data_IF_945706420551
#
_entry.id   IF_945706420551
#
_cell.length_a   1.000
_cell.length_b   1.000
_cell.length_c   1.000
_cell.angle_alpha   90.00
_cell.angle_beta   90.00
_cell.angle_gamma   90.00
#
_symmetry.space_group_name_H-M   'P 1'
#
loop_
_entity.id
_entity.type
_entity.pdbx_description
1 polymer ?
#
# COMPACT_ATOMS: atom_id res chain seq x y z
N UNK A 1 18.80 -8.64 -14.54
CA UNK A 1 18.35 -10.00 -13.65
C UNK A 1 16.76 -9.99 -14.08
N UNK A 2 16.10 -11.25 -13.90
CA UNK A 2 14.88 -11.72 -14.36
C UNK A 2 14.30 -11.11 -12.61
N UNK A 3 13.01 -10.57 -12.56
CA UNK A 3 12.36 -10.45 -11.54
C UNK A 3 11.31 -11.01 -11.33
N UNK A 4 10.36 -11.98 -10.43
CA UNK A 4 9.00 -11.95 -10.48
C UNK A 4 8.61 -11.22 -9.26
N UNK A 5 7.80 -10.58 -9.52
CA UNK A 5 6.73 -9.89 -8.13
C UNK A 5 5.82 -11.25 -8.17
N UNK A 6 5.17 -11.02 -6.55
CA UNK A 6 4.03 -11.55 -6.10
C UNK A 6 3.20 -10.84 -5.14
N UNK A 7 2.11 -9.96 -5.71
CA UNK A 7 1.42 -9.57 -5.20
C UNK A 7 -0.08 -9.81 -4.84
N UNK A 8 -0.61 -8.63 -3.43
CA UNK A 8 -2.13 -8.61 -3.90
C UNK A 8 -3.29 -8.54 -5.09
N UNK A 9 -3.99 -8.57 -5.87
CA UNK A 9 -4.66 -7.85 -7.11
C UNK A 9 -5.72 -6.61 -6.34
N UNK A 10 -5.37 -5.75 -5.51
CA UNK A 10 -5.45 -4.76 -5.36
C UNK A 10 -4.99 -3.44 -5.16
N UNK A 11 -5.49 -2.57 -5.74
CA UNK A 11 -4.85 -1.75 -6.16
C UNK A 11 -3.78 -0.46 -4.97
N UNK A 12 -3.92 -0.64 -3.64
CA UNK A 12 -3.55 -0.63 -2.57
C UNK A 12 -2.01 -0.97 -2.87
N UNK A 13 -1.52 -2.68 -3.25
CA UNK A 13 -0.64 -3.19 -3.51
C UNK A 13 -0.25 -3.40 -4.76
N UNK A 14 -1.10 -3.37 -5.94
CA UNK A 14 0.05 -3.31 -6.90
C UNK A 14 0.26 -1.84 -7.59
N UNK A 15 -0.03 -0.78 -7.13
CA UNK A 15 0.62 0.47 -7.77
C UNK A 15 1.66 0.67 -6.69
N UNK A 16 1.94 0.39 -5.57
CA UNK A 16 3.20 0.36 -5.40
C UNK A 16 4.37 -0.55 -6.01
N UNK A 17 4.03 -1.49 -6.51
CA UNK A 17 4.92 -2.48 -6.76
C UNK A 17 5.07 -2.27 -8.51
N UNK A 18 4.22 -1.62 -9.38
CA UNK A 18 4.19 -1.46 -10.47
C UNK A 18 5.25 -0.30 -10.76
N UNK A 19 5.34 0.59 -9.20
CA UNK A 19 6.35 1.58 -9.66
C UNK A 19 7.62 1.25 -9.49
N UNK A 20 8.11 0.09 -8.60
CA UNK A 20 8.93 -0.29 -8.20
C UNK A 20 9.09 -1.24 -9.81
N UNK A 21 8.67 -1.80 -10.60
CA UNK A 21 8.77 -2.46 -11.85
C UNK A 21 9.27 -1.66 -12.99
N UNK A 22 8.39 -0.62 -12.72
CA UNK A 22 8.74 0.48 -14.17
C UNK A 22 9.83 0.51 -13.67
N UNK A 23 11.03 0.84 -12.48
CA UNK A 23 12.37 1.46 -12.44
C UNK A 23 13.39 0.65 -12.47
N UNK A 24 12.86 -1.00 -12.40
CA UNK A 24 13.70 -2.29 -12.62
C UNK A 24 13.54 -1.83 -13.95
N UNK A 25 12.55 -1.68 -14.88
CA UNK A 25 12.32 -2.54 -16.53
C UNK A 25 13.22 -0.94 -16.86
N UNK A 26 13.31 0.22 -16.55
CA UNK A 26 13.73 1.52 -16.61
C UNK A 26 15.48 0.70 -16.94
N UNK A 27 15.70 0.18 -15.78
CA UNK A 27 17.23 -0.35 -15.63
C UNK A 27 17.65 -1.60 -16.08
N UNK A 28 16.89 -1.78 -17.32
CA UNK A 28 17.23 -2.82 -18.08
C UNK A 28 17.24 -4.24 -17.62
N UNK A 29 16.20 -4.52 -16.94
CA UNK A 29 15.34 -5.80 -16.27
C UNK A 29 14.72 -6.14 -16.41
N UNK A 30 14.18 -7.80 -16.62
CA UNK A 30 13.39 -8.51 -17.22
C UNK A 30 12.21 -8.49 -15.88
N UNK A 31 10.63 -7.88 -15.46
CA UNK A 31 9.48 -8.16 -14.84
C UNK A 31 8.98 -8.62 -15.03
N UNK A 32 8.62 -9.41 -14.41
CA UNK A 32 7.47 -10.47 -14.59
C UNK A 32 6.08 -10.44 -13.29
N UNK A 33 4.94 -10.39 -13.62
CA UNK A 33 4.37 -10.79 -11.85
C UNK A 33 3.42 -12.15 -12.09
N UNK A 34 3.63 -12.60 -11.09
CA UNK A 34 2.64 -14.20 -10.80
C UNK A 34 1.75 -13.41 -10.41
N UNK A 35 0.23 -14.28 -11.25
CA UNK A 35 -0.70 -13.88 -10.25
C UNK A 35 -2.05 -13.76 -11.58
N UNK A 36 -3.31 -13.67 -11.19
CA UNK A 36 -4.52 -13.36 -12.11
C UNK A 36 -4.45 -12.36 -12.76
N UNK A 37 -4.66 -12.53 -14.47
CA UNK A 37 -4.49 -11.59 -15.52
C UNK A 37 -5.48 -10.97 -15.73
N UNK A 38 -7.27 -11.19 -15.19
CA UNK A 38 -7.61 -10.84 -15.47
C UNK A 38 -8.18 -9.65 -14.56
N UNK A 39 -7.01 -9.78 -13.30
CA UNK A 39 -7.08 -8.61 -12.36
C UNK A 39 -6.45 -8.28 -12.70
N UNK A 40 -4.93 -8.21 -12.98
CA UNK A 40 -3.59 -6.87 -13.16
C UNK A 40 -3.58 -6.73 -14.03
N UNK A 41 -4.23 -7.03 -15.03
CA UNK A 41 -4.31 -6.28 -16.57
C UNK A 41 -4.78 -4.64 -16.24
N UNK A 42 -6.13 -4.57 -15.98
CA UNK A 42 -6.06 -3.22 -16.05
C UNK A 42 -5.55 -2.36 -14.96
N UNK A 43 -5.02 -3.00 -14.39
CA UNK A 43 -3.84 -1.78 -13.65
C UNK A 43 -2.80 -2.03 -14.16
N UNK A 44 -2.35 -2.96 -14.82
CA UNK A 44 -0.96 -2.96 -14.87
C UNK A 44 -0.16 -2.75 -16.53
N UNK A 45 -1.35 -2.27 -17.71
CA UNK A 45 -1.44 -2.07 -18.59
C UNK A 45 -1.41 -3.41 -19.74
N UNK A 46 -1.01 -3.31 -20.73
CA UNK A 46 -1.39 -4.41 -21.95
C UNK A 46 -0.06 -5.09 -22.68
N UNK A 47 1.32 -4.35 -22.28
CA UNK A 47 2.72 -4.69 -22.18
C UNK A 47 3.22 -5.14 -21.11
N UNK A 48 2.41 -5.85 -19.30
CA UNK A 48 2.69 -6.40 -18.75
C UNK A 48 2.91 -8.11 -18.91
N UNK A 49 4.25 -8.61 -18.04
CA UNK A 49 4.38 -9.69 -18.79
C UNK A 49 3.60 -10.87 -17.30
N UNK A 50 2.75 -11.21 -17.42
CA UNK A 50 1.92 -11.80 -16.31
C UNK A 50 2.34 -13.50 -16.49
N UNK A 51 2.11 -14.19 -15.58
CA UNK A 51 2.25 -15.68 -15.97
C UNK A 51 1.33 -16.09 -14.61
N UNK A 52 0.31 -16.61 -15.33
CA UNK A 52 -0.98 -16.96 -15.09
C UNK A 52 -0.96 -17.94 -13.63
N UNK A 53 -1.87 -17.65 -12.85
CA UNK A 53 -1.91 -18.65 -11.37
C UNK A 53 -3.27 -18.82 -10.98
N UNK A 54 -4.53 -18.73 -12.17
CA UNK A 54 -5.46 -18.44 -12.20
C UNK A 54 -6.26 -17.18 -11.51
N UNK A 55 -7.89 -17.73 -11.63
CA UNK A 55 -8.37 -16.18 -11.09
C UNK A 55 -9.19 -16.80 -9.91
N UNK A 56 -9.46 -16.52 -9.16
CA UNK A 56 -10.73 -16.53 -7.62
C UNK A 56 -10.94 -15.23 -6.83
N UNK A 57 -11.90 -14.64 -6.73
CA UNK A 57 -12.35 -13.77 -6.09
C UNK A 57 -12.89 -14.36 -4.86
N UNK A 58 -11.75 -13.37 -3.69
CA UNK A 58 -11.81 -13.93 -2.54
C UNK A 58 -12.78 -12.35 -2.23
N UNK A 59 -13.55 -12.60 -1.61
CA UNK A 59 -14.26 -11.26 -0.88
C UNK A 59 -14.06 -11.40 0.97
N UNK A 60 -13.42 -9.91 1.60
CA UNK A 60 -13.71 -9.83 3.01
C UNK A 60 -15.05 -9.50 3.31
N UNK A 61 -15.21 -10.47 4.24
CA UNK A 61 -16.87 -9.74 5.07
C UNK A 61 -16.12 -8.56 6.30
N UNK A 62 -17.23 -7.42 5.78
CA UNK A 62 -17.19 -6.32 6.70
C UNK A 62 -16.48 -6.44 8.16
N UNK A 63 -15.84 -5.53 9.04
CA UNK A 63 -16.07 -5.80 10.57
C UNK A 63 -15.24 -4.37 10.66
N UNK A 64 -15.22 -4.11 12.31
CA UNK A 64 -14.36 -2.95 12.49
C UNK A 64 -13.36 -3.71 13.64
N UNK A 65 -12.47 -2.92 14.17
CA UNK A 65 -11.15 -3.25 14.77
C UNK A 65 -10.79 -4.83 14.86
N UNK A 66 -10.47 -5.52 15.83
CA UNK A 66 -9.89 -7.06 15.91
C UNK A 66 -10.71 -7.96 14.76
N UNK A 67 -11.65 -7.50 14.66
CA UNK A 67 -12.95 -8.50 14.08
C UNK A 67 -12.52 -8.43 12.33
N UNK A 68 -12.01 -7.26 12.15
CA UNK A 68 -11.72 -6.88 10.45
C UNK A 68 -10.02 -7.51 10.56
N UNK A 69 -9.19 -7.47 11.41
CA UNK A 69 -7.84 -8.04 10.88
C UNK A 69 -7.97 -10.19 11.23
N UNK A 70 -9.22 -10.16 12.11
CA UNK A 70 -8.98 -11.87 11.71
C UNK A 70 -10.06 -12.15 10.56
N UNK A 71 -11.09 -11.12 9.95
CA UNK A 71 -11.26 -11.53 8.53
C UNK A 71 -10.65 -11.34 7.34
N UNK A 72 -9.92 -10.60 7.60
CA UNK A 72 -8.24 -10.38 6.40
C UNK A 72 -8.19 -11.89 6.59
N UNK A 73 -7.69 -11.85 7.60
CA UNK A 73 -6.36 -13.49 7.82
C UNK A 73 -7.31 -14.90 7.08
N UNK A 74 -8.57 -14.46 7.57
CA UNK A 74 -9.14 -15.98 7.65
C UNK A 74 -9.97 -16.42 6.29
N UNK A 75 -10.20 -15.36 5.83
CA UNK A 75 -11.48 -14.59 4.79
C UNK A 75 -10.68 -14.73 3.63
N UNK A 76 -9.62 -13.26 3.85
CA UNK A 76 -8.70 -13.48 2.37
C UNK A 76 -7.16 -13.81 2.43
N UNK A 77 -6.42 -13.57 3.22
CA UNK A 77 -5.02 -13.97 3.07
C UNK A 77 -4.66 -14.92 3.04
N UNK A 78 -5.04 -16.07 4.08
CA UNK A 78 -4.90 -17.44 4.30
C UNK A 78 -5.58 -18.46 2.87
N UNK A 79 -6.53 -18.10 2.51
CA UNK A 79 -7.34 -18.93 1.50
C UNK A 79 -6.67 -18.33 0.29
N UNK A 80 -6.73 -16.87 -0.03
CA UNK A 80 -5.69 -16.77 -1.37
C UNK A 80 -4.37 -17.29 -1.34
N UNK A 81 -3.70 -17.09 -0.31
CA UNK A 81 -2.30 -17.88 -0.03
C UNK A 81 -1.96 -19.14 -0.83
N UNK A 82 -3.36 -20.33 -0.10
CA UNK A 82 -3.49 -21.08 -0.43
C UNK A 82 -3.77 -21.75 -2.09
N UNK A 83 -4.47 -20.33 -2.37
CA UNK A 83 -4.76 -20.84 -4.07
C UNK A 83 -3.55 -20.38 -5.05
N UNK A 84 -2.88 -19.29 -4.86
CA UNK A 84 -1.58 -18.78 -4.92
C UNK A 84 -0.29 -19.76 -4.83
N UNK A 85 -0.37 -20.59 -4.32
CA UNK A 85 0.87 -21.75 -3.98
C UNK A 85 1.30 -22.23 -5.70
N UNK A 86 0.34 -23.58 -5.54
CA UNK A 86 0.84 -24.34 -7.16
C UNK A 86 0.54 -22.66 -8.58
N UNK A 87 0.31 -21.99 -8.58
CA UNK A 87 0.53 -21.14 -9.73
C UNK A 87 1.58 -20.57 -9.43
N UNK A 88 1.97 -19.96 -8.61
CA UNK A 88 3.33 -19.23 -8.36
C UNK A 88 4.86 -20.45 -8.05
N UNK A 89 4.43 -21.55 -7.83
CA UNK A 89 5.42 -22.46 -8.35
C UNK A 89 5.81 -22.69 -9.57
N UNK A 90 4.77 -23.08 -10.49
CA UNK A 90 4.39 -22.69 -12.21
C UNK A 90 4.89 -21.49 -12.35
N UNK A 91 4.95 -20.50 -12.07
CA UNK A 91 5.42 -19.49 -12.39
C UNK A 91 7.29 -18.88 -12.42
N UNK A 92 7.40 -19.91 -10.97
CA UNK A 92 8.95 -19.84 -10.80
C UNK A 92 9.82 -20.86 -12.13
N UNK A 93 9.17 -21.63 -11.54
CA UNK A 93 9.79 -22.84 -12.81
C UNK A 93 9.59 -22.44 -14.52
N UNK A 94 8.74 -21.25 -14.66
CA UNK A 94 8.35 -20.77 -16.02
C UNK A 94 9.62 -19.73 -16.48
N UNK A 95 9.61 -18.73 -15.46
CA UNK A 95 10.21 -17.68 -15.31
C UNK A 95 11.94 -17.67 -15.33
N UNK A 96 12.11 -18.49 -14.49
CA UNK A 96 13.34 -18.83 -13.50
C UNK A 96 13.98 -17.35 -13.08
N UNK A 97 13.35 -16.90 -12.00
CA UNK A 97 13.89 -15.57 -11.97
C UNK A 97 14.62 -15.48 -11.20
N UNK A 98 16.03 -14.49 -10.67
CA UNK A 98 17.16 -14.47 -9.76
C UNK A 98 16.97 -13.48 -8.81
N UNK A 99 15.59 -12.72 -8.61
CA UNK A 99 14.57 -12.68 -7.50
C UNK A 99 13.62 -12.09 -7.38
N UNK A 100 12.52 -12.91 -6.19
CA UNK A 100 11.54 -12.26 -5.80
C UNK A 100 11.22 -11.13 -5.36
N UNK A 101 10.11 -10.42 -5.58
CA UNK A 101 9.61 -9.25 -5.04
C UNK A 101 8.52 -9.67 -4.47
N UNK A 102 8.00 -9.33 -2.81
CA UNK A 102 6.99 -10.68 -3.24
C UNK A 102 6.08 -9.24 -2.05
N UNK A 103 4.96 -8.64 -1.98
CA UNK A 103 3.62 -8.44 -1.39
C UNK A 103 3.39 -8.70 0.29
N UNK A 104 4.16 -8.10 1.44
CA UNK A 104 3.77 -8.83 2.63
C UNK A 104 2.74 -9.67 2.74
N UNK A 105 1.01 -9.58 2.24
CA UNK A 105 0.61 -10.50 2.66
C UNK A 105 -0.10 -11.31 1.21
N UNK A 106 1.00 -11.42 -0.52
CA UNK A 106 1.08 -12.35 -0.95
C UNK A 106 1.91 -13.40 -0.17
N UNK A 107 1.74 -14.08 0.88
CA UNK A 107 2.39 -14.97 1.28
C UNK A 107 3.21 -16.27 0.90
N UNK A 108 2.18 -16.91 -0.10
CA UNK A 108 2.89 -17.41 -1.01
C UNK A 108 3.83 -17.10 -2.01
N UNK A 109 4.21 -16.37 -2.18
CA UNK A 109 5.55 -15.60 -2.86
C UNK A 109 6.89 -16.17 -2.06
N UNK A 110 6.84 -15.59 -0.65
CA UNK A 110 7.74 -16.26 -0.07
C UNK A 110 7.71 -17.49 0.15
N UNK A 111 6.54 -18.06 0.34
CA UNK A 111 6.74 -19.83 1.13
C UNK A 111 7.54 -20.28 -0.37
N UNK A 112 7.07 -19.91 -1.78
CA UNK A 112 7.85 -20.32 -2.54
C UNK A 112 9.19 -20.31 -2.85
N UNK A 113 9.28 -18.98 -2.78
CA UNK A 113 10.74 -18.70 -2.46
C UNK A 113 11.67 -19.24 -1.98
N UNK A 114 11.60 -19.50 -0.77
CA UNK A 114 11.84 -20.27 0.03
C UNK A 114 12.56 -21.74 -0.05
N UNK A 115 10.94 -22.64 -0.23
CA UNK A 115 11.12 -23.90 -0.74
C UNK A 115 11.97 -24.22 -2.01
N UNK A 116 12.46 -23.23 -3.18
CA UNK A 116 13.18 -23.30 -3.97
C UNK A 116 14.77 -22.34 -4.01
N UNK A 117 14.51 -21.84 -2.66
CA UNK A 117 16.23 -21.60 -2.23
C UNK A 117 16.17 -20.38 -2.87
N UNK A 118 15.57 -19.56 -3.44
CA UNK A 118 15.41 -18.38 -3.92
C UNK A 118 15.46 -16.88 -3.34
N UNK A 119 16.42 -15.91 -3.50
CA UNK A 119 16.45 -14.47 -2.67
C UNK A 119 15.35 -14.07 -2.92
N UNK A 120 14.51 -13.44 -1.96
CA UNK A 120 13.18 -12.54 -2.14
C UNK A 120 13.43 -11.10 -1.02
N UNK A 121 12.66 -10.29 -1.53
CA UNK A 121 12.19 -9.20 -1.01
C UNK A 121 11.20 -9.16 -0.43
N UNK A 122 10.74 -8.40 0.68
CA UNK A 122 9.20 -8.25 1.04
C UNK A 122 8.97 -6.81 0.78
N UNK A 123 7.76 -6.56 0.09
CA UNK A 123 7.39 -5.20 -0.09
C UNK A 123 6.23 -4.98 0.78
N UNK A 124 6.78 -3.91 2.01
CA UNK A 124 5.21 -3.88 2.61
C UNK A 124 5.00 -2.79 2.57
N UNK A 125 3.52 -3.12 2.47
CA UNK A 125 2.12 -2.01 1.76
C UNK A 125 1.93 -1.50 2.70
N UNK A 126 1.84 -2.20 4.04
CA UNK A 126 0.81 -1.81 5.17
C UNK A 126 2.07 -1.15 6.70
N UNK A 127 1.17 -0.23 6.82
CA UNK A 127 2.19 0.11 8.36
C UNK A 127 1.61 -0.79 9.73
N UNK A 128 0.85 -1.20 9.55
CA UNK A 128 -0.03 -2.07 10.47
C UNK A 128 0.98 -3.05 11.23
N UNK A 129 1.96 -3.74 10.48
CA UNK A 129 2.41 -4.96 10.85
C UNK A 129 3.96 -4.55 11.19
N UNK A 130 4.53 -3.21 10.99
CA UNK A 130 5.91 -2.86 10.95
C UNK A 130 6.18 -1.74 12.03
N UNK A 131 4.56 -1.52 12.51
CA UNK A 131 4.55 -0.84 14.21
C UNK A 131 3.47 -1.24 14.82
N UNK A 132 3.95 -0.73 16.35
CA UNK A 132 2.11 -1.58 16.89
C UNK A 132 1.33 -1.08 16.72
N UNK A 133 0.26 -2.00 16.03
CA UNK A 133 -0.86 -2.82 17.37
C UNK A 133 -0.59 -4.10 17.49
N UNK A 134 -0.04 -4.67 16.57
CA UNK A 134 0.17 -6.47 16.79
C UNK A 134 0.55 -6.75 17.75
N UNK A 135 2.45 -5.92 17.71
CA UNK A 135 3.28 -6.39 18.81
C UNK A 135 2.61 -5.98 20.19
N UNK A 136 1.04 -5.34 20.50
CA UNK A 136 0.92 -4.84 21.64
C UNK A 136 -0.12 -5.54 22.00
N UNK A 137 -0.54 -6.65 20.95
CA UNK A 137 -1.75 -7.58 21.13
C UNK A 137 -0.97 -9.28 20.72
N UNK A 138 -0.50 -9.31 21.76
CA UNK A 138 0.48 -11.12 21.77
C UNK A 138 -0.31 -12.21 21.33
N UNK A 139 -1.50 -12.62 21.90
CA UNK A 139 -2.85 -13.02 20.95
C UNK A 139 -2.83 -12.72 19.93
N UNK A 140 -2.63 -11.93 18.92
CA UNK A 140 -3.43 -11.51 17.71
C UNK A 140 -2.21 -12.08 16.59
N UNK A 141 -0.88 -11.51 17.64
CA UNK A 141 0.50 -12.22 16.77
C UNK A 141 0.25 -13.89 16.99
N UNK A 142 0.25 -14.21 18.19
CA UNK A 142 0.53 -15.90 18.22
C UNK A 142 -0.65 -16.26 17.50
N UNK A 143 -1.85 -15.88 17.42
CA UNK A 143 -2.89 -16.40 16.30
C UNK A 143 -2.47 -16.31 14.74
N UNK A 144 -1.80 -15.07 14.06
CA UNK A 144 -0.94 -14.70 13.10
C UNK A 144 -0.62 -16.04 12.62
N UNK A 145 0.75 -15.54 13.53
CA UNK A 145 1.83 -17.09 13.80
C UNK A 145 1.27 -18.13 13.47
N UNK A 146 0.64 -18.83 14.00
CA UNK A 146 -0.19 -20.46 14.02
C UNK A 146 -1.08 -20.54 12.70
N UNK A 147 -1.64 -19.76 11.56
CA UNK A 147 -2.28 -19.35 10.69
C UNK A 147 -1.11 -19.39 9.78
N UNK A 148 0.19 -18.95 9.67
CA UNK A 148 1.32 -18.96 8.80
C UNK A 148 2.17 -19.97 8.97
N UNK A 149 2.30 -20.69 10.10
CA UNK A 149 2.74 -21.99 10.17
C UNK A 149 1.46 -23.13 9.52
N UNK A 150 0.72 -22.80 9.84
CA UNK A 150 -0.60 -23.97 9.20
C UNK A 150 -0.27 -23.97 7.70
N UNK A 151 0.20 -22.80 7.15
CA UNK A 151 0.53 -22.72 5.23
C UNK A 151 1.63 -22.88 4.62
N UNK A 152 2.64 -22.55 5.79
CA UNK A 152 4.31 -23.30 5.91
C UNK A 152 3.98 -24.79 5.67
N UNK A 153 3.52 -25.50 6.68
CA UNK A 153 3.74 -27.25 6.57
C UNK A 153 2.68 -27.37 5.73
N UNK A 154 1.27 -26.50 5.78
CA UNK A 154 0.20 -26.75 4.30
C UNK A 154 1.01 -26.97 2.68
N UNK A 155 2.38 -26.36 3.11
CA UNK A 155 3.13 -26.46 1.44
C UNK A 155 3.88 -27.49 1.91
N UNK A 156 4.49 -28.37 2.80
CA UNK A 156 5.38 -29.20 2.85
C UNK A 156 6.48 -29.00 2.97
N UNK A 157 6.79 -27.55 3.76
CA UNK A 157 7.78 -27.24 4.48
C UNK A 157 8.31 -27.88 6.40
N UNK A 158 9.20 -28.12 6.64
CA UNK A 158 8.97 -28.35 8.19
C UNK A 158 8.22 -27.19 9.10
N UNK A 159 8.06 -27.23 10.25
CA UNK A 159 7.68 -26.67 11.41
C UNK A 159 8.84 -25.90 11.82
N UNK A 160 9.94 -26.53 12.08
CA UNK A 160 11.51 -26.34 12.67
C UNK A 160 11.50 -25.65 11.79
N UNK A 161 11.89 -25.34 10.28
CA UNK A 161 12.41 -24.35 9.88
C UNK A 161 11.59 -22.81 9.47
N UNK A 162 10.63 -23.01 10.47
CA UNK A 162 9.46 -21.59 9.75
C UNK A 162 9.96 -20.43 10.11
N UNK A 163 10.14 -19.95 8.76
CA UNK A 163 10.31 -18.49 8.44
C UNK A 163 9.11 -17.75 8.44
N UNK A 164 9.14 -16.74 9.20
CA UNK A 164 7.53 -15.96 8.80
C UNK A 164 7.49 -15.18 7.24
N UNK A 165 6.68 -15.44 6.22
CA UNK A 165 6.61 -15.39 5.08
C UNK A 165 6.41 -14.07 4.80
N UNK A 166 6.08 -13.42 5.80
CA UNK A 166 5.72 -11.37 5.59
C UNK A 166 7.15 -11.16 5.79
N UNK A 167 8.29 -11.74 6.44
CA UNK A 167 9.48 -11.01 6.13
C UNK A 167 10.24 -11.41 5.49
N UNK A 168 11.05 -10.99 4.59
CA UNK A 168 12.11 -11.50 4.03
C UNK A 168 12.95 -11.80 4.78
N UNK A 169 14.32 -12.77 5.23
CA UNK A 169 15.31 -12.58 5.81
C UNK A 169 16.35 -12.24 5.21
N UNK A 170 16.36 -11.48 3.78
CA UNK A 170 17.22 -10.72 3.36
C UNK A 170 16.82 -9.27 2.83
N UNK A 171 15.68 -9.21 2.62
CA UNK A 171 15.65 -7.28 2.57
C UNK A 171 13.83 -7.21 2.65
N UNK A 172 13.68 -6.08 3.72
CA UNK A 172 12.56 -5.72 3.55
C UNK A 172 12.19 -3.98 3.15
N UNK A 173 11.46 -3.96 2.54
CA UNK A 173 11.49 -2.91 2.31
C UNK A 173 10.14 -2.14 2.43
N UNK A 174 10.16 -0.70 3.09
CA UNK A 174 8.81 -0.48 4.13
C UNK A 174 8.40 0.89 3.16
N UNK A 175 7.60 0.90 2.79
CA UNK A 175 6.48 2.11 1.87
C UNK A 175 6.58 3.28 2.92
N UNK A 176 7.53 3.54 3.90
CA UNK A 176 7.14 4.10 4.96
C UNK A 176 8.81 5.56 5.32
N UNK A 177 8.69 6.44 5.88
CA UNK A 177 9.86 6.89 6.66
C UNK A 177 9.39 7.31 8.21
N UNK A 178 11.07 7.67 8.78
CA UNK A 178 11.25 7.36 10.32
C UNK A 178 10.54 8.83 10.51
N UNK A 179 9.80 9.65 10.31
CA UNK A 179 9.03 10.55 10.63
C UNK A 179 7.60 10.08 11.17
N UNK A 180 7.47 9.07 10.22
CA UNK A 180 5.87 8.55 10.39
C UNK A 180 5.62 7.01 11.60
N UNK A 181 7.06 6.41 11.25
CA UNK A 181 6.94 5.00 11.88
C UNK A 181 7.77 5.22 13.12
N UNK A 182 8.97 6.03 13.09
CA UNK A 182 10.29 5.82 14.04
C UNK A 182 11.26 4.95 13.33
N UNK A 183 11.57 4.41 14.29
CA UNK A 183 13.04 3.68 14.31
C UNK A 183 12.49 2.37 14.00
N UNK A 184 12.46 1.37 13.06
CA UNK A 184 11.78 0.22 12.58
C UNK A 184 13.43 -1.02 12.22
N UNK A 185 13.66 -1.90 13.14
CA UNK A 185 15.33 -2.65 13.13
C UNK A 185 14.74 -3.35 11.57
N UNK A 186 16.44 -3.94 10.85
CA UNK A 186 16.00 -4.93 9.63
C UNK A 186 14.82 -4.52 8.88
N UNK A 187 14.39 -2.95 8.38
CA UNK A 187 13.91 -2.38 7.56
C UNK A 187 14.36 -1.75 6.81
N UNK A 188 14.34 -1.56 5.39
CA UNK A 188 14.53 -0.28 4.74
C UNK A 188 13.34 0.45 4.61
N UNK A 189 13.98 1.86 5.30
CA UNK A 189 12.64 2.83 5.11
C UNK A 189 12.81 3.84 4.03
N UNK A 190 12.00 3.55 2.27
CA UNK A 190 12.87 3.66 1.51
C UNK A 190 11.25 4.82 0.89
N UNK A 191 10.28 5.10 1.62
CA UNK A 191 9.64 6.13 1.44
C UNK A 191 8.25 5.36 0.57
N UNK A 192 7.35 5.81 0.29
CA UNK A 192 6.40 5.65 -0.64
C UNK A 192 6.97 5.52 -2.45
N UNK A 193 6.06 4.65 -2.65
CA UNK A 193 6.72 3.93 -4.29
C UNK A 193 5.08 4.95 -4.59
N UNK A 194 5.77 5.77 -5.34
CA UNK A 194 4.66 6.69 -6.36
C UNK A 194 5.37 6.54 -7.68
N UNK A 195 4.70 6.13 -8.48
CA UNK A 195 4.75 5.75 -9.96
C UNK A 195 3.84 6.54 -10.19
N UNK A 196 3.85 6.77 -12.25
CA UNK A 196 3.31 6.82 -13.40
C UNK A 196 2.39 6.21 -13.54
N UNK A 197 1.16 6.41 -13.22
CA UNK A 197 -0.41 5.75 -14.05
C UNK A 197 -1.38 6.28 -14.60
N UNK A 198 -2.17 5.48 -15.72
CA UNK A 198 -2.95 6.30 -16.45
C UNK A 198 -4.07 7.47 -15.63
N UNK A 199 -3.67 8.75 -16.00
CA UNK A 199 -4.71 9.60 -15.76
C UNK A 199 -6.05 9.67 -15.90
N UNK A 200 -7.46 9.81 -15.58
CA UNK A 200 -8.80 10.47 -15.84
C UNK A 200 -8.52 11.85 -16.37
N UNK A 201 -9.23 12.01 -17.59
CA UNK A 201 -9.19 13.52 -17.61
C UNK A 201 -9.96 14.62 -16.39
N UNK A 202 -9.56 15.77 -15.91
CA UNK A 202 -10.36 16.48 -14.99
C UNK A 202 -10.17 17.53 -15.44
N UNK A 203 -11.43 18.84 -15.06
CA UNK A 203 -11.55 20.02 -14.97
C UNK A 203 -10.95 20.87 -14.31
N UNK A 204 -9.80 20.93 -14.54
CA UNK A 204 -9.10 21.87 -13.64
C UNK A 204 -9.34 23.39 -13.43
N UNK A 205 -10.06 23.66 -14.73
CA UNK A 205 -10.76 25.18 -14.85
C UNK A 205 -11.62 25.48 -13.91
N UNK A 206 -12.48 24.35 -13.36
CA UNK A 206 -13.67 24.16 -12.55
C UNK A 206 -12.75 24.55 -11.23
N UNK A 207 -11.54 24.60 -10.73
CA UNK A 207 -10.88 24.96 -9.67
C UNK A 207 -10.82 26.36 -9.58
N UNK A 208 -11.48 27.00 -8.56
CA UNK A 208 -11.43 28.50 -8.39
C UNK A 208 -9.99 28.90 -7.45
N UNK A 209 -9.11 29.57 -7.96
CA UNK A 209 -7.62 29.84 -7.20
C UNK A 209 -8.16 30.66 -5.93
N UNK A 210 -8.68 31.21 -6.12
CA UNK A 210 -9.21 31.72 -4.87
C UNK A 210 -9.90 31.24 -3.67
N UNK A 211 -9.88 30.21 -3.76
CA UNK A 211 -10.88 29.29 -2.71
C UNK A 211 -10.23 28.27 -2.41
N UNK A 212 -10.32 27.93 -1.20
CA UNK A 212 -9.87 26.97 -0.32
C UNK A 212 -10.26 25.52 -1.46
N UNK A 213 -9.50 24.38 -1.74
CA UNK A 213 -9.64 23.06 -1.85
C UNK A 213 -9.83 22.04 -1.11
N UNK A 214 -10.71 21.11 -1.15
CA UNK A 214 -11.14 20.05 -0.09
C UNK A 214 -11.21 18.40 -1.04
N UNK A 215 -9.97 17.42 -0.64
CA UNK A 215 -10.33 16.45 -1.94
C UNK A 215 -11.02 15.42 -0.31
N UNK A 216 -12.41 15.15 -1.27
CA UNK A 216 -12.81 13.96 -0.14
C UNK A 216 -12.15 12.60 -0.94
N UNK A 217 -11.89 11.70 -0.24
CA UNK A 217 -11.82 10.32 -0.66
C UNK A 217 -11.68 9.09 0.12
N UNK A 218 -12.37 8.20 0.21
CA UNK A 218 -12.99 7.14 1.07
C UNK A 218 -12.41 5.80 0.27
N UNK A 219 -11.30 5.88 -0.77
CA UNK A 219 -10.73 4.46 -1.23
C UNK A 219 -11.76 3.50 -1.76
N UNK A 220 -11.26 2.91 -2.82
CA UNK A 220 -11.38 1.80 -3.84
C UNK A 220 -12.58 0.54 -2.61
N UNK A 221 -12.15 0.22 -1.78
CA UNK A 221 -12.63 -0.72 -0.63
C UNK A 221 -14.37 -0.52 0.25
N UNK A 222 -14.80 0.74 0.05
CA UNK A 222 -15.93 1.27 0.62
C UNK A 222 -17.10 1.57 0.39
N UNK A 223 -17.34 1.27 -0.50
CA UNK A 223 -18.53 2.01 -1.67
C UNK A 223 -19.70 1.93 -1.10
N UNK A 224 -20.27 0.74 -0.15
CA UNK A 224 -21.97 0.43 0.20
C UNK A 224 -21.73 1.05 1.47
N UNK A 225 -20.07 1.51 1.99
CA UNK A 225 -20.20 2.45 3.40
C UNK A 225 -20.21 3.80 3.52
N UNK A 226 -19.99 4.47 2.18
CA UNK A 226 -19.25 5.78 2.39
C UNK A 226 -20.34 6.53 1.93
N UNK A 227 -21.39 6.78 1.29
CA UNK A 227 -22.91 7.28 0.70
C UNK A 227 -23.09 8.27 2.29
N UNK A 228 -23.58 8.29 3.26
CA UNK A 228 -23.85 8.73 4.37
C UNK A 228 -22.62 9.28 4.85
N UNK A 229 -21.25 8.83 4.76
CA UNK A 229 -20.35 9.76 5.25
C UNK A 229 -20.21 10.94 4.32
N UNK A 230 -20.31 10.73 3.04
CA UNK A 230 -20.01 11.85 2.13
C UNK A 230 -21.27 12.99 2.12
N UNK A 231 -22.27 12.50 2.56
CA UNK A 231 -23.52 13.31 3.15
C UNK A 231 -23.10 14.02 3.83
N UNK A 232 -22.45 13.40 5.31
CA UNK A 232 -22.46 14.28 6.50
C UNK A 232 -20.88 15.06 6.17
N UNK A 233 -20.20 14.54 4.96
CA UNK A 233 -18.70 15.59 4.91
C UNK A 233 -18.99 16.62 3.97
N UNK A 234 -19.60 16.62 2.87
CA UNK A 234 -20.91 18.18 2.13
C UNK A 234 -21.84 18.72 3.01
N UNK A 235 -22.63 18.22 4.25
CA UNK A 235 -23.28 18.97 5.07
C UNK A 235 -22.74 19.84 5.98
N UNK A 236 -21.43 19.13 5.97
CA UNK A 236 -20.40 20.03 6.99
C UNK A 236 -19.41 20.92 6.22
N UNK A 237 -19.52 20.92 5.18
CA UNK A 237 -18.37 21.78 4.21
C UNK A 237 -18.41 23.13 4.32
N UNK A 238 -17.19 23.75 4.84
CA UNK A 238 -16.57 25.06 5.22
C UNK A 238 -17.40 26.13 4.56
N UNK A 239 -17.65 27.38 4.48
CA UNK A 239 -17.49 28.39 3.34
C UNK A 239 -16.80 28.74 2.88
N UNK A 240 -16.63 29.00 1.52
CA UNK A 240 -15.31 29.44 0.50
C UNK A 240 -14.88 28.16 0.19
N UNK A 241 -15.05 27.11 1.03
CA UNK A 241 -14.23 26.00 0.07
C UNK A 241 -15.16 25.18 -1.06
N UNK A 242 -14.41 24.86 -2.01
CA UNK A 242 -14.72 23.89 -3.48
C UNK A 242 -14.08 22.41 -2.80
N UNK A 243 -15.06 21.46 -2.79
CA UNK A 243 -14.75 20.28 -3.06
C UNK A 243 -14.37 19.11 -3.97
N UNK A 244 -13.80 18.27 -3.97
CA UNK A 244 -13.58 17.68 -5.34
C UNK A 244 -13.94 15.96 -4.58
N UNK A 245 -15.04 15.32 -4.50
CA UNK A 245 -15.40 13.92 -3.76
C UNK A 245 -15.15 12.96 -4.84
N UNK A 246 -14.69 11.64 -4.49
CA UNK A 246 -13.99 10.32 -5.07
C UNK A 246 -15.27 9.86 -4.83
N UNK A 247 -16.60 9.65 -5.42
CA UNK A 247 -17.71 8.46 -5.51
C UNK A 247 -18.05 8.51 -6.77
N UNK A 248 -18.90 7.18 -6.89
CA UNK A 248 -20.09 7.33 -8.01
C UNK A 248 -21.04 8.57 -7.94
N UNK A 249 -21.13 8.84 -9.41
CA UNK A 249 -21.94 10.06 -9.60
C UNK A 249 -23.18 10.31 -8.53
N UNK A 250 -23.95 8.93 -8.64
CA UNK A 250 -25.20 8.25 -8.56
C UNK A 250 -25.41 8.55 -7.41
N UNK A 251 -24.07 8.07 -6.52
CA UNK A 251 -24.84 7.85 -4.85
C UNK A 251 -24.39 9.82 -4.56
N UNK A 252 -24.42 10.75 -5.13
CA UNK A 252 -24.24 11.87 -4.90
C UNK A 252 -24.83 12.85 -5.93
N UNK A 253 -26.34 12.53 -6.00
CA UNK A 253 -27.21 13.33 -7.74
C UNK A 253 -27.35 14.66 -7.30
N UNK A 254 -27.51 15.20 -5.89
CA UNK A 254 -28.28 16.97 -5.57
C UNK A 254 -26.57 16.96 -4.73
N UNK A 255 -25.47 17.54 -5.50
CA UNK A 255 -24.19 18.67 -4.43
C UNK A 255 -24.63 19.56 -5.35
N UNK A 256 -24.14 20.74 -4.10
CA UNK A 256 -23.85 22.34 -4.78
C UNK A 256 -23.00 22.87 -5.80
N UNK A 257 -22.51 23.71 -6.01
CA UNK A 257 -21.78 23.78 -7.53
C UNK A 257 -20.93 24.24 -6.95
N UNK A 258 -20.37 24.26 -5.83
CA UNK A 258 -18.85 24.19 -4.89
C UNK A 258 -18.28 22.63 -4.90
N UNK A 259 -19.58 21.77 -5.03
CA UNK A 259 -19.03 20.33 -5.14
C UNK A 259 -18.93 19.90 -6.42
N UNK A 260 -17.90 19.04 -6.78
CA UNK A 260 -17.45 18.03 -7.69
C UNK A 260 -17.57 16.51 -7.70
N UNK A 261 -17.91 15.77 -7.83
CA UNK A 261 -18.15 14.37 -7.85
C UNK A 261 -17.91 13.96 -8.64
N UNK A 262 -16.77 12.82 -8.84
CA UNK A 262 -15.89 11.73 -9.83
C UNK A 262 -15.72 10.55 -9.37
N UNK A 263 -16.11 9.58 -10.48
CA UNK A 263 -15.59 8.19 -9.64
C UNK A 263 -14.61 7.80 -9.64
N UNK A 264 -13.54 8.90 -10.59
CA UNK A 264 -12.54 8.68 -10.77
C UNK A 264 -11.29 9.89 -10.72
N UNK A 265 -10.22 10.36 -10.45
CA UNK A 265 -9.35 11.69 -10.24
C UNK A 265 -7.95 11.52 -10.72
N UNK A 266 -7.54 12.28 -11.31
CA UNK A 266 -5.96 12.32 -11.53
C UNK A 266 -5.39 12.37 -10.76
N UNK A 267 -5.51 11.33 -9.58
CA UNK A 267 -4.95 11.75 -8.05
C UNK A 267 -3.28 12.60 -7.82
N UNK A 268 -2.62 12.18 -8.75
CA UNK A 268 -0.95 12.65 -8.29
C UNK A 268 -1.14 14.16 -9.41
N UNK A 269 -1.92 14.58 -10.03
CA UNK A 269 -2.36 15.72 -10.59
C UNK A 269 -3.04 16.95 -10.12
N UNK A 270 -3.96 16.13 -9.30
CA UNK A 270 -5.11 16.95 -8.66
C UNK A 270 -4.51 17.19 -6.82
N UNK A 271 -3.75 16.69 -6.31
CA UNK A 271 -3.30 16.99 -5.11
C UNK A 271 -2.50 17.88 -4.93
N UNK A 272 -1.22 18.62 -5.82
CA UNK A 272 -0.62 19.61 -5.87
C UNK A 272 -1.94 20.76 -6.12
N UNK A 273 -3.17 20.94 -6.13
CA UNK A 273 -3.89 21.72 -5.89
C UNK A 273 -4.97 21.99 -4.69
N UNK A 274 -4.84 20.85 -3.97
CA UNK A 274 -5.31 20.27 -2.97
C UNK A 274 -4.90 21.19 -1.53
N UNK A 275 -5.56 22.04 -0.63
CA UNK A 275 -5.55 22.11 0.90
C UNK A 275 -5.36 21.32 1.96
N UNK A 276 -6.06 20.47 1.57
CA UNK A 276 -6.88 19.33 3.15
C UNK A 276 -7.39 18.37 1.89
N UNK A 277 -6.57 16.97 2.70
CA UNK A 277 -7.82 15.85 1.94
C UNK A 277 -8.17 14.89 3.68
N UNK A 278 -9.53 14.75 3.24
CA UNK A 278 -10.64 13.94 3.78
C UNK A 278 -10.57 12.43 3.50
N UNK A 279 -9.72 11.60 4.13
CA UNK A 279 -9.99 10.60 3.72
C UNK A 279 -10.12 9.40 4.90
N UNK A 280 -10.22 8.12 4.55
CA UNK A 280 -10.09 6.85 5.33
C UNK A 280 -8.87 6.58 5.73
N UNK A 281 -7.22 7.43 5.62
CA UNK A 281 -5.91 6.87 5.85
C UNK A 281 -5.62 5.47 5.25
N UNK A 282 -5.95 5.40 3.61
CA UNK A 282 -5.13 4.13 3.34
C UNK A 282 -3.86 4.72 2.35
N UNK A 283 -2.89 4.19 2.76
CA UNK A 283 -1.04 4.24 3.10
C UNK A 283 -1.29 4.61 1.48
N UNK A 284 -1.72 4.72 0.20
CA UNK A 284 -0.90 4.97 -1.00
C UNK A 284 -2.08 6.55 -0.90
N UNK A 285 -3.40 6.77 -0.79
CA UNK A 285 -3.47 8.18 -0.75
C UNK A 285 -3.18 9.41 0.28
N UNK A 286 -2.83 8.68 1.21
CA UNK A 286 -2.15 9.40 2.90
C UNK A 286 -0.60 9.87 2.27
N UNK A 287 -0.25 8.99 1.89
CA UNK A 287 1.06 8.59 1.43
C UNK A 287 1.92 10.02 0.11
N UNK A 288 0.68 9.75 -0.69
CA UNK A 288 0.43 10.36 -2.01
C UNK A 288 0.42 11.75 -1.82
N UNK A 289 -0.38 12.44 -0.52
CA UNK A 289 -1.01 13.58 0.23
C UNK A 289 0.09 14.34 0.49
N UNK A 290 0.76 13.65 1.47
CA UNK A 290 1.70 14.03 2.10
C UNK A 290 2.98 14.42 1.68
N UNK A 291 2.90 13.67 0.18
CA UNK A 291 4.13 14.00 -0.84
C UNK A 291 3.97 15.24 -1.57
N UNK A 292 3.18 15.34 -1.47
CA UNK A 292 2.48 16.76 -1.99
C UNK A 292 2.03 17.60 -1.04
N UNK A 293 2.92 17.54 0.52
CA UNK A 293 2.70 18.82 1.43
C UNK A 293 0.97 19.02 2.21
N UNK A 294 0.23 17.69 1.76
CA UNK A 294 -1.18 18.30 1.85
C UNK A 294 -1.35 17.64 2.92
N UNK A 295 -1.56 18.31 4.13
CA UNK A 295 -2.16 17.54 5.38
C UNK A 295 -3.55 17.08 5.14
N UNK A 296 -3.98 16.37 6.26
CA UNK A 296 -5.10 15.43 6.31
C UNK A 296 -6.42 15.36 7.51
N UNK A 297 -7.73 15.48 7.14
CA UNK A 297 -8.44 15.22 8.13
C UNK A 297 -9.14 13.38 8.05
N UNK A 298 -8.37 12.60 8.94
CA UNK A 298 -8.71 10.97 8.85
C UNK A 298 -9.91 10.46 9.36
N UNK A 299 -10.59 9.96 8.75
CA UNK A 299 -11.88 8.99 8.73
C UNK A 299 -11.69 7.56 9.22
N UNK A 300 -10.71 6.60 9.94
CA UNK A 300 -10.42 5.11 9.59
C UNK A 300 -11.20 4.50 9.70
N UNK A 301 -11.75 3.46 9.09
CA UNK A 301 -12.86 2.75 8.55
C UNK A 301 -12.65 1.20 9.39
N UNK A 302 -11.73 0.50 8.87
CA UNK A 302 -10.75 -0.48 9.26
C UNK A 302 -9.10 -1.39 8.69
N UNK A 303 -8.58 -1.74 9.30
CA UNK A 303 -7.66 -2.80 8.95
C UNK A 303 -6.03 -1.87 9.58
N UNK A 304 -5.03 -1.65 8.65
CA UNK A 304 -3.77 -0.08 8.92
C UNK A 304 -4.72 0.77 8.48
N UNK A 305 -5.86 1.38 8.43
CA UNK A 305 -6.05 2.71 8.45
C UNK A 305 -5.99 3.67 9.88
N UNK A 306 -6.22 2.68 10.86
CA UNK A 306 -6.47 3.41 12.31
C UNK A 306 -5.03 3.51 12.69
N UNK A 307 -3.92 2.78 12.68
CA UNK A 307 -2.54 2.77 12.89
C UNK A 307 -1.90 4.25 11.96
N UNK A 308 -2.40 4.18 10.70
CA UNK A 308 -1.62 5.32 9.26
C UNK A 308 -2.77 6.72 9.74
N UNK A 309 -3.42 6.58 10.64
CA UNK A 309 -4.30 7.77 10.95
C UNK A 309 -3.34 8.34 12.48
N UNK A 310 -3.15 7.30 13.58
CA UNK A 310 -2.31 7.75 14.17
C UNK A 310 -1.23 8.43 14.13
N UNK A 311 -0.40 7.28 13.04
CA UNK A 311 0.99 7.97 12.68
C UNK A 311 1.06 9.50 12.20
N UNK A 312 0.04 9.56 11.47
CA UNK A 312 -0.02 11.37 10.73
C UNK A 312 -0.81 12.15 11.93
N UNK A 313 -1.33 11.87 12.70
CA UNK A 313 -1.84 12.59 13.96
C UNK A 313 -0.78 13.21 14.70
N UNK A 314 0.46 12.01 15.29
CA UNK A 314 1.47 12.00 16.00
C UNK A 314 2.49 12.96 15.39
N UNK A 315 2.72 12.38 13.78
CA UNK A 315 3.67 14.18 13.21
C UNK A 315 3.12 14.85 13.01
N UNK A 316 2.17 15.37 13.26
CA UNK A 316 1.44 16.85 13.38
C UNK A 316 0.82 17.37 11.79
N UNK A 317 0.45 16.21 11.23
CA UNK A 317 0.12 16.24 9.81
C UNK A 317 -1.55 15.87 9.72
N UNK A 318 -1.71 16.20 10.36
CA UNK A 318 -3.18 16.34 10.05
C UNK A 318 -4.48 15.71 11.43
N UNK A 319 -5.62 15.68 11.60
CA UNK A 319 -6.21 15.47 12.78
C UNK A 319 -7.40 14.15 12.32
N UNK A 320 -7.76 13.55 13.40
CA UNK A 320 -8.39 12.35 13.23
C UNK A 320 -10.16 12.47 13.82
N UNK A 321 -10.88 11.94 12.55
CA UNK A 321 -12.58 12.31 13.21
C UNK A 321 -13.08 10.68 13.14
N UNK A 322 -14.18 10.39 13.47
CA UNK A 322 -14.78 9.27 13.66
C UNK A 322 -16.02 9.37 12.39
N UNK A 323 -15.19 8.04 11.23
CA UNK A 323 -16.20 7.96 10.12
C UNK A 323 -17.50 7.58 10.50
N UNK A 324 -18.14 6.53 11.64
CA UNK A 324 -19.35 6.66 12.01
C UNK A 324 -19.97 7.39 12.82
N UNK A 325 -19.84 8.39 13.36
CA UNK A 325 -20.16 8.88 14.60
C UNK A 325 -19.99 10.69 14.34
N UNK A 326 -19.20 11.27 13.62
CA UNK A 326 -18.74 12.39 13.67
C UNK A 326 -19.97 13.06 12.80
N UNK A 327 -20.64 14.37 13.51
CA UNK A 327 -21.56 15.02 12.69
C UNK A 327 -21.22 16.06 11.56
N UNK A 328 -21.66 16.35 10.92
CA UNK A 328 -21.74 17.54 9.80
C UNK A 328 -20.49 18.41 10.54
N UNK A 329 -21.67 18.94 11.76
CA UNK A 329 -20.64 19.99 12.14
C UNK A 329 -18.79 19.86 12.84
N UNK A 330 -18.88 18.72 13.23
CA UNK A 330 -17.19 17.96 13.95
C UNK A 330 -16.23 17.89 12.62
N UNK A 331 -17.26 17.51 11.25
CA UNK A 331 -16.12 17.43 10.08
C UNK A 331 -16.02 18.75 9.94
N UNK A 332 -16.83 19.56 9.31
CA UNK A 332 -16.83 21.17 8.98
C UNK A 332 -15.13 21.83 10.14
N UNK A 333 -15.53 21.44 11.42
CA UNK A 333 -14.89 21.79 12.61
C UNK A 333 -13.21 21.66 12.36
N UNK A 334 -13.28 19.85 11.85
CA UNK A 334 -11.87 19.68 11.63
C UNK A 334 -11.35 19.55 10.66
N UNK A 335 -12.17 20.04 9.73
CA UNK A 335 -11.75 20.47 8.21
C UNK A 335 -10.78 22.08 8.21
N UNK A 336 -12.05 23.02 9.07
CA UNK A 336 -11.43 23.91 9.09
C UNK A 336 -10.27 23.98 9.90
N UNK A 337 -9.67 23.60 10.90
CA UNK A 337 -8.80 23.06 12.34
C UNK A 337 -7.54 22.81 11.26
N UNK A 338 -7.69 22.20 10.20
CA UNK A 338 -6.15 21.67 9.17
C UNK A 338 -6.40 22.86 8.41
N UNK A 339 -7.28 23.49 7.71
CA UNK A 339 -6.99 24.40 7.16
C UNK A 339 -6.40 25.76 7.28
N UNK A 340 -6.69 26.19 8.71
CA UNK A 340 -6.40 27.20 9.34
C UNK A 340 -5.15 27.05 10.24
N UNK A 341 -4.67 25.73 10.41
CA UNK A 341 -3.67 25.64 11.13
C UNK A 341 -2.26 25.28 10.67
N UNK A 342 -1.06 26.18 10.13
CA UNK A 342 -0.41 26.42 9.70
C UNK A 342 0.72 24.79 9.48
N UNK A 343 0.55 25.04 10.88
CA UNK A 343 1.63 23.81 11.38
C UNK A 343 1.44 22.34 10.87
N UNK A 344 -0.10 21.98 10.39
CA UNK A 344 -0.16 20.74 9.88
C UNK A 344 0.36 20.94 8.42
N UNK A 345 0.39 21.79 7.55
CA UNK A 345 1.17 22.02 6.16
C UNK A 345 2.19 21.87 6.27
N UNK A 346 2.69 22.13 7.20
CA UNK A 346 4.38 22.89 7.73
C UNK A 346 5.15 21.20 7.75
N UNK A 347 4.40 20.43 8.53
CA UNK A 347 4.10 18.94 9.19
C UNK A 347 4.33 18.18 8.38
N UNK A 348 3.06 18.09 6.72
CA UNK A 348 2.79 17.63 6.09
C UNK A 348 4.45 17.84 4.57
N UNK A 349 4.47 18.85 4.79
CA UNK A 349 5.78 19.09 3.98
C UNK A 349 7.14 18.53 4.14
N UNK A 350 7.53 18.65 5.54
CA UNK A 350 8.38 18.06 6.52
C UNK A 350 8.36 16.45 5.95
N UNK A 351 7.25 15.62 6.13
CA UNK A 351 7.12 14.63 5.59
C UNK A 351 7.09 14.03 4.20
N UNK A 352 6.91 15.07 3.47
CA UNK A 352 7.16 14.95 2.13
C UNK A 352 8.61 14.95 1.54
N UNK A 353 9.38 15.91 2.12
CA UNK A 353 10.78 16.14 2.55
C UNK A 353 11.69 14.81 2.24
N UNK A 354 11.33 13.65 3.47
CA UNK A 354 11.67 12.75 4.18
C UNK A 354 11.34 11.73 3.22
N UNK A 355 9.95 11.34 2.42
CA UNK A 355 9.78 10.83 1.47
C UNK A 355 10.95 11.16 0.20
N UNK A 356 10.72 12.32 -0.69
CA UNK A 356 11.89 12.09 -1.37
C UNK A 356 13.41 11.81 -1.09
N UNK A 357 13.76 12.45 -0.05
CA UNK A 357 14.98 11.87 0.64
C UNK A 357 15.09 9.93 0.77
N UNK A 358 13.96 9.39 1.40
CA UNK A 358 14.66 8.14 0.80
C UNK A 358 14.47 7.66 -0.16
N UNK A 359 13.85 8.30 -1.38
CA UNK A 359 14.44 8.19 -2.57
C UNK A 359 12.94 6.91 -3.42
N UNK A 360 12.13 6.57 -2.44
CA UNK A 360 11.06 5.67 -3.35
C UNK A 360 12.01 4.50 -4.03
N UNK A 361 10.95 4.48 -5.27
CA UNK A 361 10.83 3.56 -6.17
C UNK A 361 12.28 3.43 -6.19
N UNK A 362 13.28 4.45 -6.80
CA UNK A 362 14.27 4.08 -7.30
C UNK A 362 15.40 3.63 -6.11
N UNK A 363 15.31 4.15 -4.82
CA UNK A 363 16.24 3.56 -3.65
C UNK A 363 15.61 1.58 -3.67
N UNK A 364 14.43 1.30 -3.89
CA UNK A 364 13.88 0.52 -4.12
C UNK A 364 14.95 -1.09 -4.47
N UNK A 365 14.87 -0.17 -5.58
CA UNK A 365 15.37 -1.01 -7.23
C UNK A 365 16.97 -1.65 -7.38
N UNK A 366 17.38 -0.07 -6.74
CA UNK A 366 18.54 -0.48 -6.49
C UNK A 366 19.60 -1.82 -4.82
N UNK A 367 18.49 -1.72 -4.13
CA UNK A 367 17.99 -2.55 -2.61
C UNK A 367 18.19 -3.36 -3.43
N UNK A 368 17.02 -4.16 -4.35
CA UNK A 368 16.72 -5.45 -4.71
C UNK A 368 17.64 -5.55 -5.37
N UNK A 369 18.72 -4.53 -6.53
CA UNK A 369 19.65 -5.15 -7.32
C UNK A 369 20.78 -5.53 -6.71
N UNK A 370 21.12 -4.94 -5.46
CA UNK A 370 22.47 -4.91 -4.17
C UNK A 370 22.43 -7.11 -3.56
N UNK A 371 20.72 -7.13 -3.43
CA UNK A 371 20.36 -7.89 -2.80
C UNK A 371 20.62 -9.53 -3.91
N UNK A 372 20.49 -9.26 -5.30
CA UNK A 372 20.83 -10.26 -6.47
C UNK A 372 21.99 -10.11 -6.21
N UNK A 373 23.07 -9.06 -6.39
CA UNK A 373 24.59 -9.26 -6.68
C UNK A 373 24.76 -10.53 -5.45
N UNK A 374 24.32 -9.83 -4.36
CA UNK A 374 25.12 -10.26 -2.58
C UNK A 374 25.25 -11.66 -2.92
N UNK A 375 23.42 -12.43 -3.42
CA UNK A 375 23.29 -13.63 -3.30
C UNK A 375 23.69 -14.51 -4.74
N UNK A 376 24.13 -13.58 -5.20
CA UNK A 376 24.86 -14.09 -6.56
C UNK A 376 26.38 -14.36 -6.21
N UNK A 377 27.17 -13.87 -5.34
CA UNK A 377 28.44 -13.77 -5.51
C UNK A 377 28.54 -15.30 -3.91
N UNK A 378 27.67 -15.34 -3.26
CA UNK A 378 27.72 -16.64 -2.07
C UNK A 378 27.45 -17.67 -2.86
N UNK A 379 26.54 -17.84 -3.81
CA UNK A 379 26.33 -18.87 -4.62
C UNK A 379 27.92 -19.79 -5.41
N UNK A 380 28.66 -18.35 -5.92
CA UNK A 380 29.86 -18.95 -6.16
C UNK A 380 30.70 -19.65 -5.95
N UNK A 381 31.05 -21.26 -6.59
CA UNK A 381 31.72 -22.09 -5.28
C UNK A 381 32.84 -21.52 -5.35
N UNK A 382 33.85 -21.46 -4.39
CA UNK A 382 34.92 -21.24 -3.95
C UNK A 382 36.37 -21.70 -4.97
N UNK A 383 36.39 -21.17 -6.23
CA UNK A 383 37.40 -21.78 -7.00
C UNK A 383 38.18 -21.24 -6.84
N UNK A 384 39.19 -22.41 -6.18
CA UNK A 384 40.49 -22.06 -6.43
C UNK A 384 41.51 -22.86 -4.93
N UNK A 385 41.37 -24.14 -4.54
CA UNK A 385 42.31 -24.41 -4.08
C UNK A 385 42.74 -24.84 -5.02
N UNK A 386 44.17 -24.39 -5.61
CA UNK A 386 45.22 -25.12 -6.61
C UNK A 386 45.87 -25.83 -5.68
N UNK A 387 45.44 -27.53 -5.64
CA UNK A 387 46.41 -28.48 -5.88
C UNK A 387 47.87 -27.39 -6.12
N UNK A 388 48.68 -26.89 -5.45
CA UNK A 388 50.14 -27.12 -5.66
C UNK A 388 51.04 -28.66 -5.79
N UNK A 389 51.64 -29.09 -6.23
CA UNK A 389 52.50 -30.75 -6.53
C UNK A 389 52.84 -30.48 -4.91
#
# INVERSE_FOLDING_TARGET
MKVLIVTLPLAGHVNPAAALAARLTARGHQVAWAGSELMLRPMLGPDAVILRTGSRLFREQGGAGIASIRSLWTRFIVPYAKFLLPGVAKAVLACQPDVLVVDQHAVAGAIVAHRHGLPWATLVCSAMELTSPYLALPRLTGWTRDLLVGLWTGAGLAAADFADPRYSPHLVLAQTVRELTGDVDRVELVGPLIGERAAPPFPFDWLDPDRRHLLVSMGTLADDLTADFHYRALAGLPDGVQAVVVAPPDQLPDVPDQVLVAQRVPMLDLLPHMDVVLGHGGVNTTSEALAHGVPLVLAPIRHDQPEMARQVVAAGAGVRVRFRRSTPEELGTAINEVLDGPSYRVAARRIGAAFQAAGGAERAAELVERLQRTMSEQRRPLSGATSNP
#
